data_IF_983891215563
#
_entry.id   IF_983891215563
#
_cell.length_a   1.000
_cell.length_b   1.000
_cell.length_c   1.000
_cell.angle_alpha   90.00
_cell.angle_beta   90.00
_cell.angle_gamma   90.00
#
_symmetry.space_group_name_H-M   'P 1'
#
loop_
_entity.id
_entity.type
_entity.pdbx_description
1 polymer ?
#
# COMPACT_ATOMS: atom_id res chain seq x y z
N UNK A 1 -23.84 -18.38 1.64
CA UNK A 1 -24.58 -17.57 -0.14
C UNK A 1 -23.29 -17.51 -0.87
N UNK A 2 -24.04 -17.21 -2.18
CA UNK A 2 -23.07 -17.48 -3.53
C UNK A 2 -22.82 -15.94 -3.67
N UNK A 3 -21.23 -15.87 -4.26
CA UNK A 3 -21.11 -14.27 -4.59
C UNK A 3 -20.07 -14.30 -5.93
N UNK A 4 -19.48 -13.55 -6.90
CA UNK A 4 -18.62 -13.33 -7.29
C UNK A 4 -17.33 -13.51 -7.22
N UNK A 5 -16.48 -13.71 -7.15
CA UNK A 5 -14.88 -13.07 -6.70
C UNK A 5 -14.07 -13.74 -8.11
N UNK A 6 -13.35 -12.62 -7.92
CA UNK A 6 -11.97 -13.06 -8.86
C UNK A 6 -11.08 -13.92 -8.20
N UNK A 7 -10.52 -15.28 -8.82
CA UNK A 7 -9.90 -16.40 -8.03
C UNK A 7 -8.63 -16.58 -9.09
N UNK A 8 -7.88 -17.54 -8.18
CA UNK A 8 -6.84 -17.90 -9.36
C UNK A 8 -7.11 -19.28 -9.09
N UNK A 9 -7.02 -20.53 -9.50
CA UNK A 9 -7.77 -21.33 -9.26
C UNK A 9 -6.75 -22.47 -9.06
N UNK A 10 -5.53 -22.47 -10.45
CA UNK A 10 -4.29 -23.11 -10.41
C UNK A 10 -2.97 -22.21 -10.48
N UNK A 11 -1.97 -22.44 -9.85
CA UNK A 11 -0.57 -21.29 -9.79
C UNK A 11 -0.10 -21.43 -11.63
N UNK A 12 -0.01 -20.22 -11.45
CA UNK A 12 0.38 -19.99 -13.64
C UNK A 12 -0.76 -20.14 -14.66
N UNK A 13 -1.88 -20.20 -13.42
CA UNK A 13 -3.37 -19.95 -14.33
C UNK A 13 -3.70 -18.34 -14.46
N UNK A 14 -4.68 -17.87 -15.45
CA UNK A 14 -5.19 -16.37 -15.41
C UNK A 14 -5.76 -16.42 -14.05
N UNK A 15 -6.11 -15.03 -13.31
CA UNK A 15 -7.32 -14.43 -12.69
C UNK A 15 -9.01 -15.00 -13.67
N UNK A 16 -9.56 -15.54 -12.70
CA UNK A 16 -11.19 -15.75 -13.45
C UNK A 16 -11.97 -15.35 -12.29
N UNK A 17 -12.91 -14.77 -13.02
CA UNK A 17 -14.06 -13.91 -11.42
C UNK A 17 -15.24 -15.77 -12.23
N UNK A 18 -15.68 -16.07 -10.73
CA UNK A 18 -16.32 -17.53 -10.35
C UNK A 18 -17.21 -17.46 -9.40
N UNK A 19 -18.23 -17.98 -9.04
CA UNK A 19 -18.97 -17.96 -8.00
C UNK A 19 -18.27 -18.31 -6.61
N UNK A 20 -18.02 -18.38 -5.55
CA UNK A 20 -17.46 -18.80 -4.16
C UNK A 20 -18.71 -18.98 -3.86
N UNK A 21 -18.81 -20.02 -2.78
CA UNK A 21 -19.61 -20.24 -1.50
C UNK A 21 -19.44 -19.54 -0.32
N UNK A 22 -20.06 -18.55 -0.05
CA UNK A 22 -19.67 -17.46 1.31
C UNK A 22 -19.96 -18.08 2.57
N UNK A 23 -19.87 -18.40 3.93
CA UNK A 23 -20.67 -19.09 4.82
C UNK A 23 -21.34 -17.76 5.40
N UNK A 24 -22.28 -18.07 6.29
CA UNK A 24 -22.73 -17.24 7.96
C UNK A 24 -21.01 -16.59 8.35
N UNK A 25 -21.07 -15.48 8.89
CA UNK A 25 -19.80 -14.91 9.41
C UNK A 25 -20.04 -15.58 10.87
N UNK A 26 -18.72 -16.16 11.49
CA UNK A 26 -18.43 -17.01 12.54
C UNK A 26 -18.29 -15.74 13.69
N UNK A 27 -18.25 -16.39 14.79
CA UNK A 27 -18.12 -15.40 15.97
C UNK A 27 -17.57 -14.25 15.65
N UNK A 28 -16.38 -13.94 15.34
CA UNK A 28 -15.49 -12.63 15.34
C UNK A 28 -14.78 -12.19 13.65
N UNK A 29 -16.09 -13.05 13.06
CA UNK A 29 -16.63 -12.32 11.31
C UNK A 29 -17.37 -11.57 11.08
N UNK A 30 -16.90 -10.44 10.10
CA UNK A 30 -17.97 -9.61 9.28
C UNK A 30 -18.45 -10.56 7.66
N UNK A 31 -19.47 -10.08 7.27
CA UNK A 31 -19.75 -10.23 5.98
C UNK A 31 -19.59 -8.79 5.22
N UNK A 32 -19.08 -8.50 4.33
CA UNK A 32 -18.90 -7.05 3.61
C UNK A 32 -19.48 -7.30 2.11
N UNK A 33 -20.31 -6.23 1.80
CA UNK A 33 -20.45 -6.25 0.31
C UNK A 33 -19.68 -5.09 -0.05
N UNK A 34 -18.83 -5.05 -1.13
CA UNK A 34 -17.64 -4.37 -1.61
C UNK A 34 -18.40 -3.57 -2.42
N UNK A 35 -17.88 -2.13 -2.57
CA UNK A 35 -18.01 -1.12 -3.47
C UNK A 35 -16.96 -0.72 -4.57
N UNK A 36 -15.61 -1.18 -4.14
CA UNK A 36 -14.34 -1.44 -4.60
C UNK A 36 -13.43 -1.70 -4.20
N UNK A 37 -12.52 -1.88 -4.98
CA UNK A 37 -10.84 -2.40 -4.47
C UNK A 37 -9.73 -1.80 -5.04
N UNK A 38 -8.90 -1.83 -4.36
CA UNK A 38 -7.53 -1.26 -5.12
C UNK A 38 -6.82 -2.65 -5.94
N UNK A 39 -6.09 -2.26 -6.69
CA UNK A 39 -5.11 -2.96 -7.76
C UNK A 39 -3.83 -2.99 -7.46
N UNK A 40 -3.01 -4.01 -6.50
CA UNK A 40 -1.96 -3.38 -5.93
C UNK A 40 -1.13 -4.65 -6.56
N UNK A 41 0.46 -3.93 -6.45
CA UNK A 41 1.72 -4.95 -7.02
C UNK A 41 2.07 -5.88 -6.53
N UNK A 42 1.42 -6.08 -4.62
CA UNK A 42 1.62 -7.18 -3.82
C UNK A 42 1.24 -8.53 -4.24
N UNK A 43 0.11 -8.15 -5.31
CA UNK A 43 -0.85 -9.08 -5.48
C UNK A 43 -0.41 -10.06 -6.87
N UNK A 44 0.22 -9.39 -7.79
CA UNK A 44 1.23 -10.01 -8.52
C UNK A 44 2.32 -10.57 -7.84
N UNK A 45 2.99 -10.34 -6.89
CA UNK A 45 3.34 -11.21 -6.26
C UNK A 45 2.94 -12.64 -6.03
N UNK A 46 1.79 -12.53 -5.18
CA UNK A 46 1.26 -13.54 -4.39
C UNK A 46 0.45 -14.57 -5.54
N UNK A 47 0.68 -13.87 -6.90
CA UNK A 47 0.21 -15.16 -8.45
C UNK A 47 0.94 -15.69 -8.41
N UNK A 48 2.48 -15.13 -8.22
CA UNK A 48 3.55 -15.87 -9.11
C UNK A 48 4.19 -16.61 -7.63
N UNK A 49 3.94 -16.76 -6.89
CA UNK A 49 3.93 -17.34 -5.38
C UNK A 49 3.55 -18.54 -5.66
N UNK A 50 4.99 -19.73 -5.89
CA UNK A 50 4.45 -21.14 -6.01
C UNK A 50 4.38 -21.86 -4.92
N UNK A 51 4.57 -21.35 -3.80
CA UNK A 51 4.41 -21.89 -2.12
C UNK A 51 3.10 -21.02 -1.81
N UNK A 52 2.25 -20.92 -2.25
CA UNK A 52 0.72 -20.18 -1.33
C UNK A 52 -0.28 -21.08 -2.44
N UNK A 53 -1.25 -22.07 -1.26
CA UNK A 53 -2.36 -22.77 -1.92
C UNK A 53 -2.97 -22.14 -2.57
N UNK A 54 -3.81 -23.18 -3.62
CA UNK A 54 -4.78 -22.60 -4.56
C UNK A 54 -6.47 -23.57 -4.13
N UNK A 55 -7.48 -23.29 -4.42
CA UNK A 55 -8.01 -21.86 -5.39
C UNK A 55 -7.66 -20.61 -4.27
N UNK A 56 -6.95 -19.58 -4.68
CA UNK A 56 -6.76 -18.29 -4.20
C UNK A 56 -7.83 -17.05 -4.61
N UNK A 57 -8.44 -16.39 -3.80
CA UNK A 57 -8.75 -15.47 -3.40
C UNK A 57 -8.44 -13.40 -3.34
N UNK A 58 -8.27 -12.82 -3.99
CA UNK A 58 -7.57 -12.16 -4.03
C UNK A 58 -7.71 -10.52 -3.96
N UNK A 59 -7.36 -9.51 -3.49
CA UNK A 59 -7.95 -8.37 -3.14
C UNK A 59 -7.99 -7.82 -1.36
N UNK A 60 -6.82 -6.61 -1.20
CA UNK A 60 -6.50 -6.58 0.17
C UNK A 60 -6.65 -4.58 0.47
N UNK A 61 -7.16 -4.27 -0.34
CA UNK A 61 -7.54 -2.51 -0.20
C UNK A 61 -9.30 -2.41 -0.69
N UNK A 62 -9.71 -2.20 0.35
CA UNK A 62 -11.48 -2.70 -0.01
C UNK A 62 -12.31 -1.33 0.80
N UNK A 63 -13.34 -1.09 0.06
CA UNK A 63 -14.41 -0.32 1.06
C UNK A 63 -15.58 -0.98 0.50
N UNK A 64 -16.42 -0.88 1.46
CA UNK A 64 -17.91 -2.06 1.32
C UNK A 64 -18.85 -1.39 2.94
N UNK A 65 -19.60 -2.05 2.66
CA UNK A 65 -20.75 -2.33 3.33
C UNK A 65 -20.70 -3.39 4.48
N UNK A 66 -21.07 -3.43 6.08
CA UNK A 66 -21.01 -4.30 6.40
C UNK A 66 -22.61 -5.05 6.33
N UNK A 67 -22.76 -6.21 6.32
CA UNK A 67 -24.53 -6.68 5.69
C UNK A 67 -24.20 -7.65 6.78
N UNK A 68 -23.50 -8.58 7.42
CA UNK A 68 -23.66 -9.61 8.68
C UNK A 68 -22.86 -8.98 9.91
N UNK A 69 -23.31 -9.88 10.84
CA UNK A 69 -21.76 -9.56 11.67
C UNK A 69 -21.80 -10.48 12.58
N UNK A 70 -20.68 -11.22 13.49
CA UNK A 70 -20.96 -12.31 14.25
C UNK A 70 -20.90 -11.96 15.32
N UNK A 71 -21.39 -12.47 16.35
CA UNK A 71 -21.70 -12.51 17.87
C UNK A 71 -21.06 -11.52 18.44
N UNK A 72 -19.72 -12.41 18.52
CA UNK A 72 -18.56 -11.30 19.47
C UNK A 72 -17.88 -9.59 18.72
N UNK A 73 -18.51 -9.64 17.52
CA UNK A 73 -18.50 -8.60 16.91
C UNK A 73 -19.02 -7.17 17.54
N UNK A 74 -18.16 -6.20 18.40
CA UNK A 74 -18.18 -4.77 18.57
C UNK A 74 -18.50 -3.59 18.03
N UNK A 75 -17.53 -3.56 17.39
CA UNK A 75 -17.01 -2.23 16.64
C UNK A 75 -17.40 -1.73 15.49
N UNK A 76 -18.38 -2.65 14.96
CA UNK A 76 -18.96 -2.46 13.78
C UNK A 76 -20.50 -3.26 13.80
N UNK A 77 -21.35 -2.83 13.08
CA UNK A 77 -22.60 -3.48 13.02
C UNK A 77 -22.92 -3.55 11.56
N UNK A 78 -24.35 -4.28 10.75
CA UNK A 78 -25.13 -4.18 10.22
C UNK A 78 -25.53 -2.52 9.69
N UNK A 79 -25.35 -2.65 8.30
CA UNK A 79 -25.18 -1.15 7.99
C UNK A 79 -23.67 0.02 7.70
N UNK A 80 -22.98 -0.73 8.46
CA UNK A 80 -21.70 0.42 8.61
C UNK A 80 -20.79 0.50 7.25
N UNK A 81 -20.76 1.68 6.47
CA UNK A 81 -19.57 1.22 5.79
C UNK A 81 -18.12 1.15 6.58
N UNK A 82 -17.89 0.52 5.64
CA UNK A 82 -15.87 0.10 6.51
C UNK A 82 -15.10 0.02 5.20
N UNK A 83 -13.61 0.46 5.34
CA UNK A 83 -12.73 0.32 5.20
C UNK A 83 -12.20 -0.89 5.24
N UNK A 84 -11.77 -2.11 4.40
CA UNK A 84 -11.41 -3.70 4.15
C UNK A 84 -9.61 -3.44 3.94
N UNK A 85 -8.85 -3.77 4.85
CA UNK A 85 -7.13 -3.74 5.34
C UNK A 85 -6.57 -5.01 5.08
N UNK A 86 -5.37 -5.46 4.68
CA UNK A 86 -4.39 -6.74 5.05
C UNK A 86 -4.08 -7.15 6.74
N UNK A 87 -3.90 -5.75 7.37
CA UNK A 87 -3.15 -5.86 8.39
C UNK A 87 -4.50 -5.58 9.52
N UNK A 88 -4.49 -6.06 11.17
CA UNK A 88 -5.31 -5.83 11.97
C UNK A 88 -5.39 -4.27 12.35
N UNK A 89 -6.82 -3.75 12.47
CA UNK A 89 -7.10 -2.43 12.78
C UNK A 89 -6.53 -2.04 14.19
N UNK A 90 -6.24 -2.45 14.95
CA UNK A 90 -5.37 -2.29 16.11
C UNK A 90 -3.88 -3.49 16.47
N UNK A 91 -2.57 -2.47 16.23
CA UNK A 91 -1.62 -3.71 16.37
C UNK A 91 -1.46 -4.58 17.44
N UNK A 92 -0.86 -5.89 16.71
CA UNK A 92 -0.83 -7.12 17.89
C UNK A 92 0.14 -7.51 18.20
N UNK A 93 0.71 -8.09 18.86
CA UNK A 93 2.29 -8.28 19.00
C UNK A 93 2.69 -9.88 17.97
N UNK A 94 3.34 -10.35 17.99
CA UNK A 94 4.00 -10.79 16.68
C UNK A 94 3.38 -11.33 15.42
N UNK A 95 3.71 -12.25 14.53
CA UNK A 95 2.78 -12.58 13.24
C UNK A 95 2.35 -13.25 13.77
N UNK A 96 0.40 -13.10 13.58
CA UNK A 96 -0.82 -14.19 13.82
C UNK A 96 -0.92 -14.92 12.69
N UNK A 97 -0.88 -15.81 12.76
CA UNK A 97 -1.86 -16.78 11.92
C UNK A 97 -2.64 -16.77 10.90
N UNK A 98 -2.58 -16.79 9.85
CA UNK A 98 -3.61 -16.62 8.72
C UNK A 98 -4.53 -17.89 8.61
N UNK A 99 -5.70 -17.39 8.78
CA UNK A 99 -6.84 -18.12 9.50
C UNK A 99 -8.05 -18.20 8.27
N UNK A 100 -8.63 -19.52 8.61
CA UNK A 100 -9.60 -19.72 7.13
C UNK A 100 -10.54 -18.41 7.39
N UNK A 101 -10.46 -17.91 6.18
CA UNK A 101 -12.57 -17.34 6.54
C UNK A 101 -13.51 -18.25 6.57
N UNK A 102 -13.28 -19.12 5.06
CA UNK A 102 -14.40 -20.09 5.57
C UNK A 102 -14.91 -20.17 4.11
N UNK A 103 -14.74 -19.20 3.25
CA UNK A 103 -15.42 -19.25 1.89
C UNK A 103 -14.83 -20.65 1.15
N UNK A 104 -15.64 -21.11 -0.13
CA UNK A 104 -15.01 -22.34 -0.29
C UNK A 104 -15.81 -22.26 -2.34
N UNK A 105 -14.64 -22.21 -2.66
CA UNK A 105 -14.65 -22.95 -4.45
C UNK A 105 -14.67 -24.23 -4.50
N UNK A 106 -15.94 -24.86 -5.37
CA UNK A 106 -16.55 -26.36 -5.75
C UNK A 106 -15.84 -27.36 -4.07
N UNK A 107 -16.55 -26.73 -3.14
CA UNK A 107 -16.24 -27.20 -1.48
C UNK A 107 -14.80 -27.30 -0.97
N UNK A 108 -13.65 -26.42 -1.56
CA UNK A 108 -12.10 -26.16 -1.53
C UNK A 108 -12.09 -25.27 -1.36
N UNK A 109 -11.73 -25.05 0.00
CA UNK A 109 -11.19 -23.63 1.23
C UNK A 109 -11.01 -22.58 -0.28
N UNK A 110 -11.14 -21.19 -0.36
CA UNK A 110 -10.60 -20.46 -0.91
C UNK A 110 -9.33 -19.50 0.36
N UNK A 111 -8.40 -19.29 -0.30
CA UNK A 111 -7.28 -18.77 0.75
C UNK A 111 -7.31 -17.91 0.12
N UNK A 112 -7.17 -16.70 1.55
CA UNK A 112 -6.65 -15.50 1.13
C UNK A 112 -6.10 -15.01 1.85
N UNK A 113 -4.56 -14.24 1.47
CA UNK A 113 -3.33 -13.78 2.23
C UNK A 113 -3.79 -12.80 2.89
N UNK A 114 -3.63 -12.58 4.05
CA UNK A 114 -4.03 -11.55 4.93
C UNK A 114 -5.40 -10.96 5.19
N UNK A 115 -6.52 -12.52 5.18
CA UNK A 115 -7.83 -13.00 5.57
C UNK A 115 -8.66 -12.34 4.77
N UNK A 116 -8.09 -11.53 3.70
CA UNK A 116 -8.99 -10.61 2.90
C UNK A 116 -9.19 -10.86 1.59
N UNK A 117 -10.00 -10.49 0.70
CA UNK A 117 -10.05 -10.70 -0.33
C UNK A 117 -11.07 -9.59 -1.16
N UNK A 118 -10.74 -8.68 -1.59
CA UNK A 118 -11.45 -7.34 -1.93
C UNK A 118 -11.76 -7.25 -3.32
N UNK A 119 -11.47 -8.41 -4.08
CA UNK A 119 -11.89 -8.29 -5.50
C UNK A 119 -13.10 -9.81 -5.87
N UNK A 120 -13.98 -9.17 -5.19
CA UNK A 120 -15.24 -9.99 -5.18
C UNK A 120 -16.98 -9.09 -4.76
N UNK A 121 -18.22 -9.53 -4.85
CA UNK A 121 -19.07 -8.86 -4.54
C UNK A 121 -19.30 -8.52 -2.87
N UNK A 122 -18.75 -9.67 -2.52
CA UNK A 122 -19.07 -9.90 -1.02
C UNK A 122 -17.88 -10.98 -0.34
N UNK A 123 -17.33 -10.61 0.84
CA UNK A 123 -16.32 -11.08 1.28
C UNK A 123 -16.95 -11.77 3.05
N UNK A 124 -16.69 -12.71 3.57
CA UNK A 124 -16.43 -12.64 4.95
C UNK A 124 -15.02 -12.85 5.35
N UNK A 125 -14.68 -11.94 6.55
CA UNK A 125 -13.49 -11.71 6.84
C UNK A 125 -13.43 -11.60 8.55
N UNK A 126 -12.45 -11.60 8.96
CA UNK A 126 -12.31 -11.25 10.26
C UNK A 126 -12.84 -9.56 11.01
N UNK A 127 -13.52 -9.39 11.55
CA UNK A 127 -14.12 -8.32 12.35
C UNK A 127 -12.74 -7.52 12.36
N UNK A 128 -11.22 -7.59 12.75
CA UNK A 128 -10.09 -7.15 12.95
C UNK A 128 -9.62 -6.40 11.25
N UNK A 129 -10.16 -6.56 10.35
CA UNK A 129 -9.74 -6.51 9.08
C UNK A 129 -10.56 -5.15 8.36
N UNK A 130 -11.29 -4.74 9.47
CA UNK A 130 -12.10 -3.53 8.86
C UNK A 130 -12.24 -2.89 10.04
N UNK A 131 -12.16 -1.46 9.40
CA UNK A 131 -12.01 -0.24 10.01
C UNK A 131 -13.27 0.59 9.28
N UNK A 132 -14.65 1.30 10.17
CA UNK A 132 -15.73 2.19 9.90
C UNK A 132 -15.25 3.24 9.42
N UNK A 133 -16.24 3.69 8.80
CA UNK A 133 -16.09 5.20 7.84
C UNK A 133 -17.09 5.77 7.78
N UNK A 134 -17.09 6.94 7.29
CA UNK A 134 -18.19 8.04 7.46
C UNK A 134 -19.65 7.34 6.41
N UNK A 135 -20.46 7.14 6.25
CA UNK A 135 -21.56 6.92 5.18
C UNK A 135 -21.67 7.93 4.39
N UNK A 136 -21.06 9.03 4.83
CA UNK A 136 -20.38 10.75 3.55
C UNK A 136 -19.19 10.23 2.87
N UNK A 137 -18.46 10.09 3.19
CA UNK A 137 -17.12 9.55 2.43
C UNK A 137 -17.41 8.59 1.37
N UNK A 138 -16.32 9.37 0.14
CA UNK A 138 -16.53 8.40 -0.79
C UNK A 138 -16.30 7.20 -1.14
N UNK A 139 -17.01 5.93 -1.68
CA UNK A 139 -17.04 4.31 -1.62
C UNK A 139 -16.19 3.92 -2.49
N UNK A 140 -16.10 4.68 -3.45
CA UNK A 140 -14.81 4.17 -4.47
C UNK A 140 -13.45 4.30 -4.69
N UNK A 141 -13.23 5.62 -4.12
CA UNK A 141 -11.49 5.87 -3.65
C UNK A 141 -10.95 5.60 -2.30
N UNK A 142 -11.80 5.24 -1.58
CA UNK A 142 -11.77 5.04 0.15
C UNK A 142 -10.86 4.02 -0.20
N UNK A 143 -10.80 2.87 -0.82
CA UNK A 143 -10.56 1.56 -0.98
C UNK A 143 -9.29 1.91 -0.59
N UNK A 144 -8.58 2.57 -1.54
CA UNK A 144 -6.87 2.67 -1.49
C UNK A 144 -6.24 3.50 -0.20
N UNK A 145 -7.34 3.48 1.12
CA UNK A 145 -6.56 3.62 2.19
C UNK A 145 -6.65 2.80 2.79
N UNK A 146 -6.84 1.64 2.51
CA UNK A 146 -6.25 0.21 3.17
C UNK A 146 -5.35 -0.42 2.78
N UNK A 147 -4.95 0.26 1.91
CA UNK A 147 -3.50 -0.54 1.44
C UNK A 147 -2.49 0.96 1.15
N UNK A 148 -2.63 1.58 -0.11
CA UNK A 148 -2.14 2.08 -1.14
C UNK A 148 -1.39 3.70 -0.16
N UNK A 149 -2.63 3.92 0.65
CA UNK A 149 -2.00 5.38 1.52
C UNK A 149 -1.54 5.07 2.35
N UNK A 150 -2.36 3.92 3.30
CA UNK A 150 -1.68 3.35 5.01
C UNK A 150 -0.39 3.11 4.93
N UNK A 151 0.20 2.39 3.51
CA UNK A 151 1.75 2.08 3.07
C UNK A 151 2.45 3.34 3.49
N UNK A 152 2.61 4.11 2.56
CA UNK A 152 2.90 5.34 2.16
C UNK A 152 2.86 6.60 3.23
N UNK A 153 1.35 6.80 3.55
CA UNK A 153 1.47 8.18 4.60
C UNK A 153 2.04 7.07 6.04
N UNK A 154 1.73 5.94 6.69
CA UNK A 154 2.16 5.34 7.47
C UNK A 154 3.43 5.34 7.42
N UNK A 155 4.48 5.16 6.73
CA UNK A 155 5.84 5.18 6.42
C UNK A 155 6.43 6.71 6.75
N UNK A 156 5.63 7.71 6.15
CA UNK A 156 6.00 9.05 6.60
C UNK A 156 5.99 9.45 8.43
N UNK A 157 4.68 9.32 8.73
CA UNK A 157 4.11 9.44 9.68
C UNK A 157 4.90 8.44 11.09
N UNK A 158 4.90 7.44 10.62
CA UNK A 158 5.69 6.24 11.78
C UNK A 158 6.85 6.10 11.79
N UNK A 159 7.19 5.42 10.95
CA UNK A 159 8.39 4.78 10.49
C UNK A 159 9.43 6.17 10.54
N UNK A 160 9.60 7.32 9.52
CA UNK A 160 10.34 8.20 8.61
C UNK A 160 10.06 9.46 10.25
N UNK A 161 9.16 9.47 10.78
CA UNK A 161 8.25 10.75 11.54
C UNK A 161 8.69 11.91 11.25
N UNK A 162 8.71 12.05 9.86
CA UNK A 162 8.82 13.35 8.95
C UNK A 162 8.12 14.51 9.49
N UNK A 163 9.24 15.36 9.62
CA UNK A 163 8.86 16.74 10.31
C UNK A 163 8.95 18.13 9.34
N UNK A 164 8.38 19.37 9.51
CA UNK A 164 8.32 20.53 8.94
C UNK A 164 9.92 20.85 8.48
N UNK A 165 10.18 21.15 7.64
CA UNK A 165 11.35 21.75 6.64
C UNK A 165 12.75 20.26 6.65
N UNK A 166 12.20 18.89 7.04
CA UNK A 166 13.16 18.55 6.52
C UNK A 166 13.15 17.31 5.47
N UNK A 167 14.46 17.05 4.40
CA UNK A 167 13.98 16.87 3.02
C UNK A 167 13.92 15.28 3.11
N UNK A 168 12.61 14.76 1.75
CA UNK A 168 12.59 13.95 1.65
C UNK A 168 12.70 13.44 0.13
N UNK A 169 13.28 11.99 -0.45
CA UNK A 169 13.40 11.27 -1.42
C UNK A 169 12.76 9.94 -2.13
N UNK A 170 11.43 9.84 -2.42
CA UNK A 170 11.05 8.68 -2.78
C UNK A 170 11.55 8.04 -4.27
N UNK A 171 11.75 7.10 -4.06
CA UNK A 171 11.82 6.15 -5.73
C UNK A 171 10.73 5.60 -5.49
N UNK A 172 10.12 5.79 -6.69
CA UNK A 172 9.12 4.98 -7.43
C UNK A 172 8.25 5.79 -7.32
N UNK A 173 7.24 6.45 -7.75
CA UNK A 173 6.16 7.09 -7.84
C UNK A 173 4.39 6.46 -8.24
N UNK A 174 4.64 5.36 -7.99
CA UNK A 174 3.04 4.44 -7.78
C UNK A 174 2.74 4.83 -6.96
N UNK A 175 1.01 4.18 -6.46
CA UNK A 175 0.22 4.63 -5.78
C UNK A 175 0.89 4.78 -3.81
N UNK A 176 2.16 3.83 -3.81
CA UNK A 176 2.67 3.65 -2.31
C UNK A 176 3.75 5.21 -2.68
N UNK A 177 4.54 5.44 -3.32
CA UNK A 177 5.39 6.40 -3.44
C UNK A 177 4.60 7.97 -3.25
N UNK A 178 3.26 8.27 -4.24
CA UNK A 178 2.38 8.93 -4.20
C UNK A 178 2.00 9.30 -2.97
N UNK A 179 1.44 8.32 -2.21
CA UNK A 179 0.81 8.40 -0.87
C UNK A 179 2.13 9.22 -0.07
N UNK A 180 3.19 8.59 -0.33
CA UNK A 180 4.38 9.09 0.66
C UNK A 180 4.76 10.08 0.27
N UNK A 181 4.71 10.74 -0.60
CA UNK A 181 4.88 12.39 -1.03
C UNK A 181 4.08 13.20 -0.79
N UNK A 182 2.52 12.64 -0.78
CA UNK A 182 1.18 13.55 -0.27
C UNK A 182 1.32 13.84 1.24
N UNK A 183 1.72 12.86 1.95
CA UNK A 183 1.71 12.57 3.54
C UNK A 183 3.31 13.46 4.03
N UNK A 184 4.25 13.41 2.90
CA UNK A 184 5.61 14.27 3.06
C UNK A 184 5.11 15.91 3.00
N UNK A 185 4.25 15.90 2.21
CA UNK A 185 3.71 17.75 2.05
C UNK A 185 2.85 17.53 2.66
N UNK A 186 1.98 17.12 3.92
CA UNK A 186 1.13 17.51 4.60
C UNK A 186 2.21 18.04 6.08
N UNK A 187 3.01 17.29 6.00
CA UNK A 187 4.18 17.14 7.40
C UNK A 187 4.75 18.45 7.29
N UNK A 188 4.94 19.01 5.75
CA UNK A 188 5.54 20.30 5.29
C UNK A 188 6.81 20.24 5.29
N UNK A 189 7.48 18.66 4.74
CA UNK A 189 8.74 18.38 4.21
C UNK A 189 9.47 19.23 3.22
N UNK A 190 10.66 19.64 2.89
CA UNK A 190 11.50 20.69 1.82
C UNK A 190 12.15 20.15 1.85
N UNK A 191 13.05 19.77 0.46
CA UNK A 191 12.76 19.56 -0.58
C UNK A 191 12.05 17.75 -0.77
N UNK A 192 10.77 17.76 -1.44
CA UNK A 192 10.00 16.70 -1.69
C UNK A 192 10.74 16.12 -3.10
N UNK A 193 11.98 15.11 -2.77
CA UNK A 193 12.21 14.62 -4.49
C UNK A 193 11.33 13.43 -4.95
N UNK A 194 10.58 13.58 -6.02
CA UNK A 194 10.02 12.14 -6.69
C UNK A 194 11.48 11.62 -7.64
N UNK A 195 11.82 10.56 -7.64
CA UNK A 195 12.41 9.49 -8.40
C UNK A 195 12.06 8.41 -8.86
N UNK A 196 11.88 8.42 -10.67
CA UNK A 196 10.75 7.90 -11.19
C UNK A 196 12.02 7.64 -13.04
N UNK A 197 11.20 6.22 -13.28
CA UNK A 197 11.87 6.04 -15.02
C UNK A 197 10.86 6.85 -15.26
N UNK A 198 9.73 7.18 -15.39
CA UNK A 198 8.94 7.75 -16.56
C UNK A 198 8.38 9.00 -16.10
N UNK A 199 8.76 10.48 -17.04
CA UNK A 199 8.71 11.32 -16.99
C UNK A 199 7.26 11.87 -16.18
N UNK A 200 6.32 10.92 -16.73
CA UNK A 200 4.43 11.43 -16.93
C UNK A 200 4.54 11.23 -15.32
N UNK A 201 5.29 10.57 -14.39
CA UNK A 201 5.01 9.71 -13.52
C UNK A 201 5.46 10.68 -12.65
N UNK A 202 6.65 11.60 -12.95
CA UNK A 202 7.48 12.30 -11.84
C UNK A 202 6.50 14.26 -12.55
N UNK A 203 6.01 13.95 -13.14
CA UNK A 203 5.38 15.64 -13.53
C UNK A 203 4.03 15.24 -12.84
N UNK A 204 3.17 13.59 -12.66
CA UNK A 204 1.55 13.58 -12.21
C UNK A 204 2.16 13.86 -10.28
N UNK A 205 3.50 13.45 -9.79
CA UNK A 205 3.72 13.40 -8.63
C UNK A 205 4.09 14.81 -7.83
N UNK A 206 3.77 15.89 -8.67
CA UNK A 206 4.04 17.66 -8.55
C UNK A 206 2.51 17.36 -7.87
N UNK A 207 1.25 17.08 -8.25
CA UNK A 207 0.28 17.29 -8.06
C UNK A 207 -0.52 16.54 -6.37
N UNK A 208 0.53 15.93 -5.94
CA UNK A 208 0.68 15.15 -4.64
C UNK A 208 1.56 16.33 -3.37
N UNK A 209 2.64 17.16 -4.07
CA UNK A 209 3.30 17.81 -3.55
C UNK A 209 4.80 17.88 -3.51
N UNK A 210 5.27 16.77 -4.79
CA UNK A 210 6.45 16.54 -4.87
C UNK A 210 7.64 18.11 -5.43
N UNK A 211 8.67 18.63 -4.91
CA UNK A 211 9.11 19.89 -5.27
C UNK A 211 9.83 19.76 -6.21
N UNK A 212 10.71 18.45 -6.58
CA UNK A 212 11.64 18.36 -7.25
C UNK A 212 11.29 16.72 -8.43
N UNK A 213 11.68 16.56 -9.59
CA UNK A 213 11.45 15.28 -10.53
C UNK A 213 12.64 14.99 -10.75
N UNK A 214 13.66 13.75 -10.94
CA UNK A 214 14.49 12.82 -11.32
C UNK A 214 13.83 11.74 -11.96
N UNK A 215 14.30 11.97 -13.17
CA UNK A 215 14.18 10.67 -14.26
C UNK A 215 15.32 9.93 -14.26
N UNK A 216 15.30 8.88 -13.30
CA UNK A 216 16.66 7.67 -12.99
C UNK A 216 17.02 7.11 -14.19
N UNK A 217 16.23 7.25 -15.49
CA UNK A 217 16.76 6.73 -16.85
C UNK A 217 17.69 7.86 -17.71
N UNK A 218 17.54 9.28 -17.42
CA UNK A 218 18.75 9.72 -18.09
C UNK A 218 19.87 10.20 -16.91
N UNK A 219 20.00 10.19 -15.78
CA UNK A 219 21.03 10.48 -14.41
C UNK A 219 21.23 9.47 -13.37
N UNK A 220 22.13 9.69 -13.01
CA UNK A 220 22.19 8.96 -11.53
C UNK A 220 21.27 9.61 -10.46
N UNK A 221 20.24 8.98 -9.92
CA UNK A 221 19.64 9.22 -8.68
C UNK A 221 20.18 10.15 -7.92
N UNK A 222 21.14 9.08 -7.31
CA UNK A 222 21.81 9.89 -5.95
C UNK A 222 22.78 10.96 -6.20
N UNK A 223 23.53 11.40 -7.57
CA UNK A 223 24.30 12.78 -7.29
C UNK A 223 23.37 13.90 -7.69
N UNK A 224 22.01 13.36 -8.55
CA UNK A 224 20.86 14.46 -8.75
C UNK A 224 20.51 15.13 -7.43
N UNK A 225 20.02 14.09 -6.67
CA UNK A 225 19.20 14.11 -5.15
C UNK A 225 20.62 15.21 -4.27
N UNK A 226 22.23 14.50 -4.74
CA UNK A 226 22.96 15.91 -3.88
C UNK A 226 23.08 17.12 -4.06
N UNK A 227 23.20 16.72 -5.50
CA UNK A 227 22.76 18.10 -6.25
C UNK A 227 21.99 19.23 -5.65
N UNK A 228 20.73 18.85 -5.34
CA UNK A 228 19.20 19.57 -5.32
C UNK A 228 19.64 19.37 -3.58
N UNK A 229 19.86 18.70 -2.71
CA UNK A 229 20.35 18.88 -1.37
C UNK A 229 21.47 18.05 -1.37
N UNK A 230 22.47 19.38 -0.88
CA UNK A 230 23.54 18.75 -0.46
C UNK A 230 23.95 17.81 0.60
N UNK A 231 25.09 17.22 0.76
CA UNK A 231 25.18 15.96 1.59
C UNK A 231 23.85 15.31 1.65
N UNK A 232 22.72 14.99 0.98
CA UNK A 232 22.38 14.30 0.94
C UNK A 232 20.58 14.20 1.73
N UNK A 233 19.32 13.62 1.49
CA UNK A 233 18.32 14.16 2.01
C UNK A 233 18.35 13.23 3.39
N UNK A 234 17.35 13.96 4.67
CA UNK A 234 16.76 13.28 5.76
C UNK A 234 16.51 12.06 5.53
N UNK A 235 15.59 11.55 4.64
CA UNK A 235 14.75 10.20 4.23
C UNK A 235 14.66 10.23 2.69
N UNK A 236 15.03 8.86 2.78
CA UNK A 236 14.70 8.22 1.32
C UNK A 236 14.33 6.78 1.73
N UNK A 237 13.26 7.18 0.20
CA UNK A 237 12.01 5.49 0.86
C UNK A 237 12.34 5.24 -0.25
N UNK A 238 12.26 3.51 -0.52
CA UNK A 238 12.17 2.89 -1.60
C UNK A 238 10.47 2.15 -1.43
N UNK A 239 10.19 3.12 -2.94
CA UNK A 239 8.71 2.45 -2.83
C UNK A 239 8.31 1.33 -4.11
N UNK A 240 10.03 0.96 -4.64
CA UNK A 240 10.09 -0.16 -5.66
C UNK A 240 10.04 -1.42 -5.15
N UNK A 241 11.35 -1.63 -4.21
CA UNK A 241 11.78 -2.90 -3.81
C UNK A 241 12.61 -3.51 -5.03
N UNK A 242 13.17 -2.88 -5.92
CA UNK A 242 14.03 -3.16 -6.68
C UNK A 242 15.88 -3.64 -6.04
N UNK A 243 16.59 -3.91 -6.61
CA UNK A 243 17.89 -4.23 -5.97
C UNK A 243 18.47 -2.91 -5.98
N UNK A 244 18.42 -2.19 -7.07
CA UNK A 244 19.29 -0.86 -7.33
C UNK A 244 18.48 0.03 -6.40
N UNK A 245 17.56 0.46 -6.29
CA UNK A 245 16.89 1.16 -5.17
C UNK A 245 16.90 0.93 -3.95
N UNK A 246 16.79 -0.34 -3.43
CA UNK A 246 17.43 -0.77 -2.51
C UNK A 246 18.56 -0.20 -1.92
N UNK A 247 19.85 0.05 -2.75
CA UNK A 247 21.10 0.13 -2.44
C UNK A 247 20.98 1.90 -2.26
N UNK A 248 20.65 2.31 -3.62
CA UNK A 248 20.57 4.01 -3.79
C UNK A 248 19.87 4.64 -3.01
N UNK A 249 19.08 4.07 -1.87
CA UNK A 249 17.90 4.91 -1.01
C UNK A 249 19.06 5.13 0.21
N UNK A 250 19.88 4.35 0.28
CA UNK A 250 21.08 4.12 1.80
C UNK A 250 22.28 5.34 1.10
N UNK A 251 22.47 5.29 -0.26
CA UNK A 251 23.15 6.21 -0.42
C UNK A 251 22.64 7.75 -0.55
N UNK A 252 21.33 8.29 -1.29
CA UNK A 252 20.81 9.39 -1.08
C UNK A 252 20.39 9.99 0.33
N UNK A 253 20.53 8.90 1.37
CA UNK A 253 20.18 9.20 2.54
C UNK A 253 22.00 10.29 3.31
N UNK A 254 21.10 11.61 3.81
CA UNK A 254 22.82 12.00 4.42
C UNK A 254 23.59 11.94 5.51
N UNK A 255 24.78 11.96 5.17
CA UNK A 255 25.97 11.86 5.81
C UNK A 255 25.77 12.38 6.87
N UNK A 256 25.94 11.61 8.39
CA UNK A 256 26.58 11.90 9.55
C UNK A 256 27.72 11.47 9.68
N UNK A 257 28.59 11.82 11.10
CA UNK A 257 29.70 11.07 11.32
C UNK A 257 30.31 12.08 12.64
N UNK A 258 31.60 11.78 12.56
CA UNK A 258 32.51 12.40 14.33
C UNK A 258 32.30 13.82 14.14
N UNK A 259 32.70 14.03 13.09
CA UNK A 259 32.43 15.89 13.17
C UNK A 259 30.97 16.72 12.98
N UNK A 260 30.11 15.73 12.77
CA UNK A 260 28.30 16.48 12.40
C UNK A 260 27.68 16.38 13.50
N UNK A 261 26.86 17.20 14.27
CA UNK A 261 26.18 17.09 15.28
C UNK A 261 25.05 16.69 15.09
N UNK A 262 24.87 15.89 14.14
CA UNK A 262 23.55 15.16 13.73
C UNK A 262 23.92 13.54 13.35
N UNK A 263 22.72 12.63 13.80
CA UNK A 263 22.91 11.59 12.90
C UNK A 263 22.92 11.79 11.58
N UNK A 264 22.99 10.66 10.99
CA UNK A 264 23.03 10.23 9.40
C UNK A 264 21.47 10.30 8.92
N UNK A 265 20.75 10.32 7.93
CA UNK A 265 19.73 10.12 7.18
C UNK A 265 19.28 8.74 7.09
N UNK A 266 18.15 8.54 6.92
CA UNK A 266 17.31 7.41 7.11
C UNK A 266 16.90 6.73 5.72
N UNK A 267 17.13 5.47 5.17
CA UNK A 267 16.32 4.73 4.34
C UNK A 267 15.56 4.07 4.61
N UNK A 268 14.44 3.93 4.31
CA UNK A 268 13.38 3.26 4.59
C UNK A 268 12.92 2.39 3.00
N UNK A 269 12.74 0.86 3.03
CA UNK A 269 12.54 0.07 2.14
C UNK A 269 11.09 -0.17 2.42
N UNK A 270 9.87 0.32 1.55
CA UNK A 270 8.71 -0.32 1.41
C UNK A 270 8.14 -0.90 0.26
N UNK A 271 9.62 -0.79 -0.97
CA UNK A 271 9.04 -1.86 -1.91
C UNK A 271 9.27 -3.16 -1.17
N UNK A 272 8.40 -4.07 -2.11
CA UNK A 272 8.70 -5.75 -1.45
C UNK A 272 10.21 -6.33 -2.88
N UNK A 273 11.24 -6.60 -2.11
CA UNK A 273 12.62 -7.19 -2.18
C UNK A 273 12.43 -8.24 -3.23
N UNK A 274 12.67 -7.82 -4.57
CA UNK A 274 12.58 -9.05 -5.30
C UNK A 274 13.60 -10.35 -5.49
N UNK A 275 14.71 -9.30 -4.80
CA UNK A 275 16.02 -10.19 -4.74
C UNK A 275 16.94 -9.94 -3.13
N UNK A 276 18.11 -10.93 -2.83
CA UNK A 276 18.83 -10.20 -1.80
C UNK A 276 19.68 -9.18 -2.46
N UNK A 277 20.28 -8.44 -1.50
CA UNK A 277 21.65 -7.14 -1.68
C UNK A 277 22.58 -7.49 -0.74
N UNK A 278 23.55 -6.84 -0.97
CA UNK A 278 24.90 -6.43 -0.52
C UNK A 278 24.83 -4.87 -0.06
N UNK A 279 24.81 -4.96 1.60
CA UNK A 279 24.89 -3.41 2.17
C UNK A 279 26.49 -2.86 2.34
N UNK A 280 27.01 -2.02 2.42
CA UNK A 280 28.16 -1.57 2.88
C UNK A 280 28.19 -1.19 3.77
N UNK A 281 28.58 -1.98 5.09
CA UNK A 281 28.00 -1.71 6.71
C UNK A 281 28.87 -0.47 6.78
N UNK A 282 29.85 0.00 6.13
CA UNK A 282 30.57 1.12 6.65
C UNK A 282 30.05 2.70 6.22
N UNK A 283 29.19 2.72 5.04
CA UNK A 283 28.11 3.07 4.95
C UNK A 283 26.94 3.44 5.83
N UNK A 284 26.65 2.48 6.84
CA UNK A 284 25.86 2.46 7.77
C UNK A 284 26.47 3.08 9.47
N UNK A 285 27.44 2.51 9.46
CA UNK A 285 28.28 2.73 10.81
C UNK A 285 29.27 4.41 10.80
N UNK A 286 30.00 4.41 9.47
CA UNK A 286 30.78 6.04 9.44
C UNK A 286 29.90 7.04 9.20
N UNK A 287 29.26 6.92 8.40
CA UNK A 287 27.87 7.90 8.20
C UNK A 287 26.49 7.62 9.00
N UNK A 288 26.58 7.16 10.18
CA UNK A 288 25.47 6.91 11.17
C UNK A 288 24.30 6.68 10.38
N UNK A 289 23.83 6.29 9.49
CA UNK A 289 22.53 6.11 8.32
C UNK A 289 21.69 5.19 9.15
N UNK A 290 20.70 5.29 9.04
CA UNK A 290 19.78 4.25 9.25
C UNK A 290 19.11 3.45 8.07
N UNK A 291 19.23 2.01 8.23
CA UNK A 291 18.44 1.26 7.45
C UNK A 291 17.85 0.36 7.85
N UNK A 292 16.14 0.76 7.36
CA UNK A 292 15.15 -0.06 8.06
C UNK A 292 13.86 -0.30 6.84
N UNK A 293 12.62 -1.60 6.66
CA UNK A 293 12.15 -1.61 6.79
C UNK A 293 10.90 -0.91 7.45
N UNK A 294 9.88 -1.13 6.39
CA UNK A 294 8.47 -0.22 7.04
C UNK A 294 7.09 -1.32 6.22
N UNK A 295 6.32 -1.26 6.45
CA UNK A 295 5.34 -1.69 6.02
C UNK A 295 4.24 -0.55 5.78
N UNK A 296 4.67 0.25 7.01
CA UNK A 296 3.68 1.57 6.80
C UNK A 296 2.25 1.62 7.75
N UNK A 297 1.90 0.23 7.74
CA UNK A 297 0.94 -0.07 8.60
C UNK A 297 0.23 -0.14 10.26
N UNK A 298 0.91 0.70 10.67
CA UNK A 298 1.26 0.69 11.97
C UNK A 298 -0.46 0.72 12.88
N UNK A 299 -1.00 1.79 12.35
CA UNK A 299 -2.54 1.77 13.79
C UNK A 299 -3.58 2.08 12.85
N UNK A 300 -4.42 1.18 12.23
CA UNK A 300 -5.34 1.59 10.94
C UNK A 300 -6.63 2.11 11.78
N UNK A 301 -6.98 1.88 12.92
CA UNK A 301 -8.08 2.33 13.47
C UNK A 301 -7.90 4.19 13.87
N UNK A 302 -6.86 4.89 13.74
CA UNK A 302 -6.64 5.59 14.40
C UNK A 302 -5.90 6.12 13.14
N UNK A 303 -5.31 5.80 11.66
CA UNK A 303 -4.73 6.06 10.81
C UNK A 303 -6.04 6.61 9.73
N UNK A 304 -6.90 5.84 9.40
CA UNK A 304 -7.91 5.93 8.45
C UNK A 304 -8.67 6.78 8.75
N UNK A 305 -9.29 7.02 9.74
CA UNK A 305 -9.93 8.69 10.24
C UNK A 305 -9.26 9.91 9.86
N UNK A 306 -7.64 9.59 10.23
CA UNK A 306 -6.99 11.01 9.85
C UNK A 306 -6.52 10.95 8.05
N UNK A 307 -6.66 10.04 7.72
CA UNK A 307 -6.25 10.23 6.17
C UNK A 307 -7.80 10.49 5.19
N UNK A 308 -8.93 10.33 6.22
CA UNK A 308 -9.60 10.70 5.54
C UNK A 308 -10.34 11.80 5.83
N UNK A 309 -9.98 12.48 6.73
CA UNK A 309 -9.91 14.03 7.24
C UNK A 309 -9.19 15.05 6.40
N UNK A 310 -8.03 14.22 6.18
CA UNK A 310 -7.19 14.98 5.43
C UNK A 310 -7.86 14.96 3.59
N UNK A 311 -8.43 13.87 3.03
CA UNK A 311 -9.13 14.02 1.97
C UNK A 311 -10.26 14.78 2.05
N UNK A 312 -10.77 14.94 3.25
CA UNK A 312 -11.86 16.31 3.60
C UNK A 312 -11.86 17.31 3.66
N UNK A 313 -10.51 17.69 3.87
CA UNK A 313 -9.68 19.12 3.93
C UNK A 313 -9.11 19.50 2.94
N UNK A 314 -9.57 18.81 1.64
CA UNK A 314 -8.64 18.76 0.50
C UNK A 314 -6.84 19.23 0.81
N UNK A 315 -6.05 18.31 1.60
CA UNK A 315 -5.09 18.20 1.85
C UNK A 315 -4.15 17.26 1.04
N UNK A 316 -4.97 16.70 1.02
CA UNK A 316 -4.95 14.86 0.24
C UNK A 316 -5.61 14.36 -0.96
N UNK A 317 -5.36 14.82 -1.99
CA UNK A 317 -6.07 14.63 -3.14
C UNK A 317 -6.22 13.05 -3.38
N UNK A 318 -6.74 12.00 -3.26
CA UNK A 318 -6.89 10.67 -3.00
C UNK A 318 -7.65 10.17 -4.41
N UNK A 319 -8.81 11.09 -4.96
CA UNK A 319 -9.59 11.50 -6.13
C UNK A 319 -8.34 11.00 -7.05
N UNK A 320 -7.37 11.59 -7.07
CA UNK A 320 -6.39 12.05 -8.32
C UNK A 320 -5.27 10.54 -8.25
N UNK A 321 -5.43 10.21 -6.84
CA UNK A 321 -4.64 8.83 -7.05
C UNK A 321 -5.40 7.81 -8.28
N UNK A 322 -6.40 7.67 -8.31
CA UNK A 322 -7.26 6.83 -8.69
C UNK A 322 -6.90 6.92 -10.31
N UNK A 323 -6.05 6.40 -11.53
CA UNK A 323 -5.86 7.15 -12.77
C UNK A 323 -6.82 5.85 -13.49
N UNK A 324 -7.10 4.47 -13.00
CA UNK A 324 -7.88 3.70 -14.30
C UNK A 324 -8.98 2.86 -13.22
N UNK A 325 -9.91 2.40 -13.95
CA UNK A 325 -11.38 1.77 -13.21
C UNK A 325 -11.32 0.91 -14.44
N UNK A 326 -11.92 -0.09 -13.59
CA UNK A 326 -12.18 -1.72 -14.14
C UNK A 326 -13.24 -2.01 -13.89
N UNK A 327 -14.17 -3.02 -13.88
CA UNK A 327 -15.30 -3.95 -13.48
C UNK A 327 -14.43 -4.97 -12.69
N UNK A 328 -15.37 -5.95 -11.77
CA UNK A 328 -14.62 -6.79 -11.28
C UNK A 328 -14.68 -7.92 -12.77
N UNK A 329 -15.12 -7.99 -13.93
CA UNK A 329 -15.11 -9.39 -14.89
C UNK A 329 -13.36 -8.46 -15.42
N UNK A 330 -13.12 -7.31 -15.29
CA UNK A 330 -11.70 -6.72 -16.21
C UNK A 330 -10.63 -7.29 -15.56
N UNK A 331 -10.84 -7.56 -14.27
CA UNK A 331 -9.62 -7.84 -12.82
C UNK A 331 -8.29 -8.14 -13.54
N UNK A 332 -8.39 -9.44 -14.62
CA UNK A 332 -7.15 -9.71 -15.37
C UNK A 332 -6.49 -8.61 -16.25
N UNK A 333 -7.22 -8.16 -16.92
CA UNK A 333 -7.03 -6.69 -18.02
C UNK A 333 -6.07 -5.47 -17.15
N UNK A 334 -6.78 -5.07 -15.68
CA UNK A 334 -6.19 -4.34 -14.38
C UNK A 334 -4.71 -5.23 -14.37
N UNK A 335 -4.62 -6.37 -13.99
CA UNK A 335 -3.42 -7.03 -13.46
C UNK A 335 -2.12 -6.66 -14.67
N UNK A 336 -3.18 -6.93 -15.71
CA UNK A 336 -1.91 -7.05 -16.79
C UNK A 336 -1.55 -5.70 -17.36
N UNK A 337 -2.46 -4.50 -17.30
CA UNK A 337 -1.81 -3.39 -17.26
C UNK A 337 -1.04 -2.71 -16.04
N UNK A 338 -1.09 -2.88 -14.54
CA UNK A 338 -0.25 -3.02 -13.22
C UNK A 338 0.59 -3.45 -13.87
N UNK A 339 1.32 -4.38 -14.84
CA UNK A 339 2.82 -5.25 -14.68
C UNK A 339 3.00 -4.20 -16.00
N UNK A 340 2.44 -4.04 -16.90
CA UNK A 340 3.08 -3.42 -17.94
C UNK A 340 3.09 -1.72 -17.72
N UNK A 341 3.23 -1.42 -16.75
CA UNK A 341 3.59 -0.28 -16.35
C UNK A 341 2.72 0.94 -16.60
N UNK A 342 1.50 0.24 -17.34
CA UNK A 342 0.37 1.87 -17.83
C UNK A 342 -0.46 2.07 -16.93
N UNK A 343 -0.50 2.07 -15.66
CA UNK A 343 -1.06 2.58 -14.75
C UNK A 343 0.01 3.70 -13.80
N UNK A 344 -0.57 5.07 -13.73
CA UNK A 344 0.22 6.06 -13.86
C UNK A 344 -0.31 6.26 -11.78
N UNK A 345 -1.02 6.51 -11.23
CA UNK A 345 -1.45 6.52 -9.69
C UNK A 345 -1.37 5.03 -9.77
N UNK A 346 -3.29 4.25 -8.72
CA UNK A 346 -3.81 3.62 -8.96
C UNK A 346 -4.83 3.18 -9.44
N UNK A 347 -4.90 1.68 -10.33
CA UNK A 347 -6.41 1.12 -10.69
C UNK A 347 -7.05 0.30 -9.32
N UNK A 348 -8.82 0.89 -9.82
CA UNK A 348 -9.33 0.26 -8.38
C UNK A 348 -10.94 -0.41 -9.69
N UNK A 349 -10.90 -1.53 -9.03
CA UNK A 349 -12.24 -2.53 -9.29
C UNK A 349 -13.07 -2.17 -8.55
N UNK A 350 -14.43 -1.34 -9.46
CA UNK A 350 -15.50 -1.39 -9.25
C UNK A 350 -16.53 -2.52 -9.06
N UNK A 351 -17.63 -2.69 -7.55
CA UNK A 351 -18.27 -4.09 -7.61
C UNK A 351 -19.77 -3.67 -7.83
#
# INVERSE_FOLDING_TARGET
MKSKAAIQVEHGGPLVVEEIDIPDPGPNQVTVRNFASGVCYSQVHQLRNPGLPRPMGLGHEGSGVVTRVGKEVTHVKEGDHVISTWVPRIPISGLPASKPTGATFHGRPVIADGDVYTWSEHMVTFAEKVVPMSPSDPTDITCLVGCAVLTGAGAVLHTAKVGPGQSVAVFGVGGIGLSAIGAAAIAGADPIIAVDLVDRKLQFAREFGATHGINASDTDPVNAIWAINPGGVDYALDAVGAPTTALQILEAARQGGPRADNQGGMAVLLGIPVSDVSVDLNAILLYQRHYCGSLGAAEPETDFPLFLEWVREDKFPLGKLVTNRYSLEQIEEARVALEEGQILGRAIIEI
#
